data_IF_273290850855
#
_entry.id   IF_273290850855
#
_cell.length_a   1.000
_cell.length_b   1.000
_cell.length_c   1.000
_cell.angle_alpha   90.00
_cell.angle_beta   90.00
_cell.angle_gamma   90.00
#
_symmetry.space_group_name_H-M   'P 1'
#
loop_
_entity.id
_entity.type
_entity.pdbx_description
1 polymer ?
#
# COMPACT_ATOMS: atom_id res chain seq x y z
N UNK A 1 0.76 4.63 3.02
CA UNK A 1 1.98 4.28 3.14
C UNK A 1 2.84 4.37 1.84
N UNK A 2 3.74 4.84 1.57
CA UNK A 2 5.17 4.13 0.23
C UNK A 2 5.17 3.00 0.55
N UNK A 3 5.17 1.95 -0.40
CA UNK A 3 6.14 1.04 -0.63
C UNK A 3 6.54 0.54 -2.26
N UNK A 4 7.57 -0.01 -2.11
CA UNK A 4 8.67 -0.22 -3.06
C UNK A 4 7.92 -1.56 -4.20
N UNK A 5 7.70 -1.61 -5.21
CA UNK A 5 6.80 -2.28 -6.10
C UNK A 5 7.65 -3.46 -6.34
N UNK A 6 9.04 -3.73 -6.24
CA UNK A 6 9.81 -4.72 -6.07
C UNK A 6 9.82 -5.24 -4.90
N UNK A 7 9.21 -5.09 -3.55
CA UNK A 7 8.62 -6.14 -2.68
C UNK A 7 7.65 -7.00 -2.85
N UNK A 8 6.45 -6.42 -3.87
CA UNK A 8 5.46 -7.76 -4.49
C UNK A 8 6.16 -8.85 -4.93
N UNK A 9 7.30 -8.70 -5.29
CA UNK A 9 7.80 -9.89 -5.89
C UNK A 9 7.92 -10.68 -5.91
N UNK A 10 8.97 -10.04 -4.47
CA UNK A 10 9.49 -10.72 -4.32
C UNK A 10 8.39 -11.48 -2.54
N UNK A 11 7.44 -11.32 -2.52
CA UNK A 11 5.83 -11.95 -1.43
C UNK A 11 6.22 -11.13 -0.31
N UNK A 12 7.07 -9.69 -0.05
CA UNK A 12 6.88 -8.97 1.08
C UNK A 12 5.62 -8.10 0.88
N UNK A 13 5.08 -8.20 2.09
CA UNK A 13 3.36 -7.68 2.52
C UNK A 13 3.81 -6.68 3.92
N UNK A 14 2.84 -5.55 3.21
CA UNK A 14 3.07 -4.92 4.74
C UNK A 14 1.27 -4.37 4.80
N UNK A 15 0.48 -5.43 6.05
CA UNK A 15 -0.56 -5.35 6.86
C UNK A 15 -0.77 -3.73 7.55
N UNK A 16 -1.70 -3.21 7.55
CA UNK A 16 -2.04 -2.39 8.43
C UNK A 16 -3.70 -3.11 9.24
N UNK A 17 -2.79 -2.44 10.99
CA UNK A 17 -3.62 -2.52 12.00
C UNK A 17 -4.09 -1.85 12.52
N UNK A 18 -5.88 -2.41 12.57
CA UNK A 18 -6.68 -1.67 12.99
C UNK A 18 -6.66 -0.92 14.05
N UNK A 19 -6.49 0.20 14.58
CA UNK A 19 -5.73 1.01 15.99
C UNK A 19 -4.62 1.11 16.07
N UNK A 20 -3.73 0.57 14.98
CA UNK A 20 -2.60 1.55 15.64
C UNK A 20 -1.99 1.96 16.49
N UNK A 21 -1.37 1.96 17.07
CA UNK A 21 -0.23 3.21 17.87
C UNK A 21 0.65 3.23 16.87
N UNK A 22 1.32 2.57 16.22
CA UNK A 22 2.75 2.98 14.85
C UNK A 22 2.07 2.36 13.17
N UNK A 23 1.83 3.19 12.78
CA UNK A 23 1.61 3.06 11.06
C UNK A 23 2.79 3.23 10.52
N UNK A 24 2.79 2.34 10.00
CA UNK A 24 4.12 1.98 8.79
C UNK A 24 4.01 2.78 7.62
N UNK A 25 4.66 3.71 7.31
CA UNK A 25 4.42 4.96 6.18
C UNK A 25 5.22 4.43 5.04
N UNK A 26 6.49 3.69 5.57
CA UNK A 26 7.56 3.63 4.43
C UNK A 26 8.51 2.59 4.39
N UNK A 27 8.13 1.46 3.37
CA UNK A 27 8.30 0.36 3.30
C UNK A 27 9.32 0.12 1.89
N UNK A 28 10.94 0.23 2.14
CA UNK A 28 11.74 0.39 0.67
C UNK A 28 12.56 -0.51 0.58
N UNK A 29 13.35 -1.28 -0.28
CA UNK A 29 14.06 -2.56 -0.60
C UNK A 29 15.41 -1.62 -1.09
N UNK A 30 16.42 -1.76 -0.36
CA UNK A 30 17.85 -1.79 -1.42
C UNK A 30 17.76 -3.46 -1.86
N UNK A 31 18.76 -3.55 -3.21
CA UNK A 31 19.45 -4.59 -3.66
C UNK A 31 20.84 -4.84 -3.21
N UNK A 32 21.65 -5.39 -3.68
CA UNK A 32 23.22 -5.66 -3.42
C UNK A 32 23.64 -4.55 -4.48
N UNK A 33 23.26 -3.52 -4.87
CA UNK A 33 23.82 -2.44 -5.45
C UNK A 33 23.78 -1.45 -4.50
N UNK A 34 22.76 -1.21 -3.86
CA UNK A 34 22.20 0.10 -2.86
C UNK A 34 22.43 -0.23 -1.56
N UNK A 35 22.75 -1.24 -1.45
CA UNK A 35 22.83 -2.19 0.66
C UNK A 35 24.07 -1.66 1.11
N UNK A 36 25.17 -1.37 0.00
CA UNK A 36 26.59 -1.13 0.56
C UNK A 36 26.93 -2.78 1.11
N UNK A 37 26.59 -3.53 0.29
CA UNK A 37 27.38 -5.00 1.14
C UNK A 37 26.40 -5.54 2.59
N UNK A 38 25.50 -4.51 2.65
CA UNK A 38 24.63 -4.66 4.20
C UNK A 38 23.79 -5.99 3.42
N UNK A 39 22.69 -6.57 4.92
CA UNK A 39 22.08 -7.46 5.16
C UNK A 39 21.29 -7.12 5.81
N UNK A 40 20.52 -5.58 6.24
CA UNK A 40 19.77 -5.35 7.10
C UNK A 40 18.14 -5.53 7.13
N UNK A 41 17.14 -5.19 8.44
CA UNK A 41 16.25 -4.35 8.80
C UNK A 41 16.56 -3.20 9.13
N UNK A 42 16.47 -2.29 8.65
CA UNK A 42 16.56 -0.96 9.17
C UNK A 42 15.15 -0.53 9.80
N UNK A 43 15.11 0.27 11.02
CA UNK A 43 13.94 1.41 11.44
C UNK A 43 13.83 2.24 11.81
N UNK A 44 13.45 3.00 10.68
CA UNK A 44 13.20 4.76 11.47
C UNK A 44 12.07 4.64 11.96
N UNK A 45 11.55 5.18 13.06
CA UNK A 45 10.40 5.40 14.44
C UNK A 45 10.33 6.86 14.55
N UNK A 46 9.09 7.70 13.69
CA UNK A 46 8.86 9.09 14.33
C UNK A 46 7.66 9.56 14.86
N UNK A 47 7.79 10.30 15.53
CA UNK A 47 6.48 10.92 16.21
C UNK A 47 5.42 11.18 15.36
N UNK A 48 4.24 11.62 16.44
CA UNK A 48 3.30 11.83 15.02
C UNK A 48 3.33 13.76 14.13
N UNK A 49 4.46 14.39 14.87
CA UNK A 49 5.33 15.75 13.53
C UNK A 49 6.13 15.65 12.87
N UNK A 50 6.67 13.83 12.90
CA UNK A 50 7.60 13.34 11.94
C UNK A 50 8.88 13.87 12.29
N UNK A 51 9.28 13.86 13.73
CA UNK A 51 10.27 13.95 14.68
C UNK A 51 10.96 12.26 14.87
N UNK A 52 12.17 12.19 15.00
CA UNK A 52 12.55 11.14 15.33
C UNK A 52 12.56 10.44 17.07
N UNK A 53 12.42 9.59 17.40
CA UNK A 53 11.62 9.17 18.26
C UNK A 53 12.83 8.23 19.51
N UNK A 54 13.67 8.56 20.09
CA UNK A 54 14.78 7.41 20.59
C UNK A 54 14.16 6.86 21.66
N UNK A 55 14.52 5.70 21.75
CA UNK A 55 13.77 4.51 23.42
C UNK A 55 12.97 3.66 22.81
N UNK A 56 12.37 3.66 21.64
CA UNK A 56 11.06 2.95 20.59
C UNK A 56 11.48 1.71 20.71
N UNK A 57 10.98 0.65 21.14
CA UNK A 57 11.01 -0.82 20.46
C UNK A 57 10.79 -1.29 19.52
N UNK A 58 11.59 -1.27 18.76
CA UNK A 58 11.65 -1.83 17.53
C UNK A 58 11.86 -3.88 17.46
N UNK A 59 10.51 -4.50 16.85
CA UNK A 59 11.08 -5.78 16.87
C UNK A 59 11.09 -6.59 15.87
N UNK A 60 12.02 -7.93 15.54
CA UNK A 60 11.94 -8.52 14.55
C UNK A 60 11.90 -9.87 15.25
N UNK A 61 10.16 -10.53 14.01
CA UNK A 61 10.19 -11.86 15.03
C UNK A 61 10.42 -12.81 13.73
N UNK A 62 10.73 -14.13 13.79
CA UNK A 62 10.52 -14.80 12.80
C UNK A 62 10.26 -16.26 13.74
N UNK A 63 9.67 -17.22 12.27
CA UNK A 63 9.11 -18.87 13.30
C UNK A 63 10.29 -19.15 13.81
N UNK A 64 10.62 -19.87 14.62
CA UNK A 64 11.31 -20.69 15.37
C UNK A 64 11.02 -21.86 15.63
N UNK A 65 12.00 -22.55 15.96
CA UNK A 65 12.06 -23.99 16.21
C UNK A 65 11.01 -24.27 17.19
N UNK A 66 9.94 -25.26 17.00
CA UNK A 66 8.60 -25.30 18.25
C UNK A 66 9.56 -25.90 19.40
N UNK A 67 10.67 -26.56 19.65
CA UNK A 67 11.64 -26.93 20.59
C UNK A 67 12.29 -25.50 21.63
N UNK A 68 12.62 -24.49 20.90
CA UNK A 68 13.12 -23.01 21.34
C UNK A 68 12.09 -21.89 21.82
N UNK A 69 11.82 -21.54 23.75
CA UNK A 69 10.79 -20.66 23.75
C UNK A 69 10.70 -19.37 22.80
N UNK A 70 9.91 -19.05 21.92
CA UNK A 70 10.03 -18.15 21.39
C UNK A 70 9.98 -16.53 21.90
N UNK A 71 11.62 -16.20 21.13
CA UNK A 71 12.24 -14.97 21.43
C UNK A 71 12.26 -14.24 20.47
N UNK A 72 11.71 -13.33 19.92
CA UNK A 72 11.92 -12.18 19.31
C UNK A 72 12.94 -11.52 19.15
N UNK A 73 13.68 -10.88 18.43
CA UNK A 73 14.52 -9.83 18.18
C UNK A 73 13.81 -8.67 18.63
N UNK A 74 14.53 -7.82 19.80
CA UNK A 74 14.30 -6.32 20.22
C UNK A 74 15.06 -5.16 20.50
N UNK A 75 15.26 -4.60 19.37
CA UNK A 75 16.36 -3.08 19.87
C UNK A 75 15.65 -2.00 20.17
N UNK A 76 16.31 -1.29 20.10
CA UNK A 76 15.72 0.11 20.95
C UNK A 76 16.37 1.33 19.67
N UNK A 77 15.25 2.00 19.70
CA UNK A 77 15.69 3.09 18.57
C UNK A 77 16.92 4.33 19.16
N UNK A 78 17.66 5.13 18.50
CA UNK A 78 18.98 5.66 18.71
C UNK A 78 18.12 7.21 19.16
N UNK A 79 19.16 7.81 19.42
CA UNK A 79 18.85 9.53 19.44
C UNK A 79 18.29 9.97 18.29
N UNK A 80 18.71 9.30 17.37
CA UNK A 80 17.76 9.56 15.66
C UNK A 80 16.74 8.90 15.24
N UNK A 81 15.93 7.90 16.25
CA UNK A 81 15.03 6.93 16.26
C UNK A 81 15.39 6.19 14.99
N UNK A 82 16.52 6.09 14.80
CA UNK A 82 16.92 4.09 14.45
C UNK A 82 17.77 3.40 15.29
N UNK A 83 17.39 2.24 14.65
CA UNK A 83 17.21 0.70 15.09
C UNK A 83 17.51 0.04 13.86
N UNK A 84 18.40 -1.38 14.01
CA UNK A 84 18.55 -2.25 13.10
C UNK A 84 18.71 -3.71 13.56
N UNK A 85 18.25 -4.44 12.22
CA UNK A 85 18.42 -5.91 12.57
C UNK A 85 19.37 -6.54 11.81
N UNK A 86 20.62 -6.94 11.71
CA UNK A 86 21.23 -8.38 10.65
C UNK A 86 20.37 -9.40 10.46
N UNK A 87 19.84 -9.62 9.18
CA UNK A 87 19.31 -10.91 8.59
C UNK A 87 19.88 -11.71 8.74
N UNK A 88 19.71 -13.21 8.69
CA UNK A 88 21.11 -14.45 8.00
C UNK A 88 20.10 -15.42 7.55
N UNK A 89 18.49 -15.01 7.75
CA UNK A 89 17.60 -16.24 6.76
C UNK A 89 17.62 -15.81 5.58
N UNK A 90 17.09 -16.77 5.13
CA UNK A 90 16.65 -16.77 3.22
C UNK A 90 15.35 -16.63 2.98
N UNK A 91 15.00 -15.70 2.22
CA UNK A 91 13.42 -15.94 1.64
C UNK A 91 13.76 -16.83 0.49
N UNK A 92 12.54 -17.71 0.42
CA UNK A 92 12.21 -18.37 -0.53
C UNK A 92 11.68 -17.76 -2.17
N UNK A 93 12.19 -17.55 -3.03
CA UNK A 93 11.82 -16.75 -4.00
C UNK A 93 10.58 -17.39 -4.65
N UNK A 94 10.68 -18.71 -4.51
CA UNK A 94 9.74 -19.41 -5.50
C UNK A 94 8.22 -19.57 -4.57
N UNK A 95 8.56 -19.57 -3.61
CA UNK A 95 7.38 -19.44 -2.46
C UNK A 95 6.83 -18.02 -2.12
N UNK A 96 7.72 -16.88 -2.81
CA UNK A 96 7.13 -15.68 -2.19
C UNK A 96 6.97 -15.46 -0.55
N UNK A 97 8.00 -15.93 0.31
CA UNK A 97 7.66 -16.13 1.32
C UNK A 97 9.20 -16.30 2.18
N UNK A 98 9.39 -14.90 3.04
CA UNK A 98 10.63 -14.92 3.67
C UNK A 98 10.29 -15.15 5.36
N UNK A 99 11.38 -15.33 6.65
CA UNK A 99 10.87 -15.80 7.97
C UNK A 99 10.93 -14.53 8.38
N UNK A 100 11.26 -14.19 7.74
CA UNK A 100 10.94 -12.52 9.32
C UNK A 100 10.20 -11.38 9.06
N UNK A 101 9.92 -11.08 9.99
CA UNK A 101 8.16 -10.05 10.03
C UNK A 101 9.08 -8.98 10.92
N UNK A 102 8.53 -8.11 11.02
CA UNK A 102 8.82 -6.76 11.86
C UNK A 102 7.48 -5.95 12.10
N UNK A 103 7.84 -5.53 13.41
CA UNK A 103 6.90 -4.01 13.99
C UNK A 103 7.43 -3.48 15.01
N UNK A 104 6.95 -2.11 15.48
CA UNK A 104 6.71 -1.32 16.29
C UNK A 104 5.78 -1.75 17.60
N UNK A 105 7.08 -2.21 19.08
CA UNK A 105 6.48 -2.77 20.42
C UNK A 105 5.64 -3.92 20.38
N UNK A 106 4.59 -3.90 19.57
CA UNK A 106 3.32 -4.93 20.15
C UNK A 106 2.86 -5.02 18.77
N UNK A 107 2.56 -6.08 18.00
CA UNK A 107 2.18 -6.31 16.79
C UNK A 107 0.47 -6.23 16.95
N UNK A 108 -0.34 -6.02 18.32
CA UNK A 108 -2.00 -5.52 18.35
C UNK A 108 -1.79 -4.59 18.34
N UNK A 109 -0.88 -3.42 18.22
CA UNK A 109 -0.48 -2.12 17.92
C UNK A 109 0.30 -1.13 17.25
N UNK A 110 0.37 -1.94 15.88
CA UNK A 110 1.49 -1.61 15.04
C UNK A 110 1.17 -2.35 14.23
N UNK A 111 1.20 -1.64 12.77
CA UNK A 111 1.18 -2.29 11.72
C UNK A 111 2.43 -2.89 11.28
N UNK A 112 1.95 -4.06 10.24
CA UNK A 112 3.59 -5.58 10.39
C UNK A 112 3.66 -5.44 8.95
N UNK A 113 5.10 -5.59 8.57
CA UNK A 113 5.76 -6.12 7.37
C UNK A 113 6.35 -7.80 7.73
N UNK A 114 5.80 -8.39 6.74
CA UNK A 114 6.30 -9.78 6.40
C UNK A 114 6.43 -10.31 5.02
N UNK A 115 7.30 -11.81 5.16
CA UNK A 115 7.87 -12.28 4.30
C UNK A 115 9.43 -11.89 3.50
N UNK A 116 10.44 -11.28 4.66
CA UNK A 116 11.33 -10.62 4.23
C UNK A 116 12.56 -11.65 4.80
N UNK A 117 13.40 -11.65 3.92
CA UNK A 117 14.77 -12.56 4.03
C UNK A 117 15.46 -11.53 3.00
N UNK A 118 16.51 -12.93 2.99
CA UNK A 118 17.84 -12.56 1.69
C UNK A 118 16.91 -13.62 0.51
N UNK A 119 16.78 -12.82 -0.50
CA UNK A 119 16.68 -13.37 -1.53
C UNK A 119 17.75 -13.78 -2.42
N UNK A 120 17.75 -15.48 -2.52
CA UNK A 120 18.76 -16.34 -3.20
C UNK A 120 20.55 -15.97 -2.02
N UNK A 121 20.34 -15.43 -1.45
CA UNK A 121 21.43 -14.65 -0.09
C UNK A 121 21.87 -13.50 -0.63
N UNK A 122 21.26 -13.02 -1.46
CA UNK A 122 22.01 -11.99 -1.88
C UNK A 122 21.65 -10.61 -0.57
N UNK A 123 22.93 -9.85 -0.32
CA UNK A 123 22.80 -8.64 0.57
C UNK A 123 21.90 -7.66 0.20
N UNK A 124 20.94 -7.73 1.06
CA UNK A 124 19.55 -7.11 1.10
C UNK A 124 19.42 -5.55 1.84
N UNK A 125 18.44 -4.75 1.71
CA UNK A 125 18.73 -4.29 2.87
C UNK A 125 16.21 -3.67 3.19
N UNK A 126 16.47 -4.23 3.77
CA UNK A 126 15.18 -3.18 4.33
C UNK A 126 14.93 -1.93 5.21
N UNK A 127 14.34 -1.11 4.36
CA UNK A 127 14.38 0.04 4.88
C UNK A 127 12.99 0.39 5.26
N UNK A 128 12.46 -0.03 6.88
CA UNK A 128 11.24 0.41 7.18
C UNK A 128 11.17 1.73 8.25
N UNK A 129 9.57 2.96 8.07
CA UNK A 129 9.77 3.87 8.67
C UNK A 129 8.01 3.47 9.34
N UNK A 130 8.16 3.71 11.05
CA UNK A 130 6.95 3.65 11.16
C UNK A 130 6.86 5.33 11.94
N UNK A 131 5.25 5.66 12.01
CA UNK A 131 4.88 6.99 12.77
C UNK A 131 4.08 6.32 13.54
N UNK A 132 4.24 7.50 15.02
CA UNK A 132 3.47 7.15 16.31
C UNK A 132 2.46 7.87 15.23
N UNK A 133 1.27 7.27 15.50
CA UNK A 133 0.04 7.39 15.22
C UNK A 133 -0.84 8.62 15.42
N UNK A 134 -0.96 9.66 15.19
CA UNK A 134 -1.50 11.25 15.42
C UNK A 134 -2.60 11.16 16.67
N UNK A 135 -2.89 10.03 17.03
CA UNK A 135 -4.36 9.90 17.84
C UNK A 135 -5.25 10.11 16.80
N UNK A 136 -5.26 9.33 15.61
CA UNK A 136 -6.55 9.54 14.64
C UNK A 136 -6.47 8.28 13.83
N UNK A 137 -5.69 7.14 13.89
CA UNK A 137 -6.04 5.48 13.60
C UNK A 137 -7.27 5.05 13.36
N UNK A 138 -8.49 6.19 13.50
CA UNK A 138 -9.82 5.57 13.14
C UNK A 138 -10.19 5.78 11.62
N UNK A 139 -9.94 5.06 10.71
CA UNK A 139 -10.94 4.96 9.44
C UNK A 139 -11.99 5.17 10.18
N UNK A 140 -13.10 6.65 10.15
CA UNK A 140 -13.54 7.05 11.15
C UNK A 140 -14.78 6.17 11.76
N UNK A 141 -14.61 5.72 12.96
CA UNK A 141 -15.53 5.02 14.06
C UNK A 141 -17.03 5.51 13.89
N UNK A 142 -17.89 4.84 13.28
CA UNK A 142 -19.20 5.48 12.67
C UNK A 142 -19.56 6.77 14.19
N UNK A 143 -19.22 8.03 14.09
CA UNK A 143 -20.13 8.72 14.83
C UNK A 143 -21.92 8.28 14.14
N UNK A 144 -22.76 9.13 15.00
CA UNK A 144 -23.88 9.08 14.51
C UNK A 144 -23.86 9.55 13.27
N UNK A 145 -23.06 10.50 12.99
CA UNK A 145 -23.50 11.40 11.62
C UNK A 145 -23.08 10.55 10.55
N UNK A 146 -21.74 9.71 10.83
CA UNK A 146 -20.99 8.53 9.98
C UNK A 146 -22.61 7.25 9.47
N UNK A 147 -22.76 7.27 10.60
CA UNK A 147 -24.19 6.19 10.29
C UNK A 147 -24.96 6.26 9.76
N UNK A 148 -25.40 7.95 9.79
CA UNK A 148 -26.70 8.30 9.40
C UNK A 148 -26.20 8.70 8.10
N UNK A 149 -24.88 8.74 7.34
CA UNK A 149 -24.56 9.11 6.26
C UNK A 149 -24.18 8.23 5.35
N UNK A 150 -23.94 6.89 6.20
CA UNK A 150 -23.34 5.21 5.19
C UNK A 150 -25.35 5.09 5.30
N UNK A 151 -26.15 5.41 6.71
CA UNK A 151 -27.82 5.19 5.62
C UNK A 151 -28.73 6.05 5.06
N UNK A 152 -27.73 7.06 4.65
CA UNK A 152 -27.97 8.27 3.28
C UNK A 152 -27.63 7.63 2.90
N UNK A 153 -26.38 7.56 1.86
CA UNK A 153 -25.37 6.75 0.91
C UNK A 153 -25.97 5.75 0.70
N UNK A 154 -26.40 4.69 1.56
CA UNK A 154 -27.50 3.58 1.17
C UNK A 154 -28.44 3.65 0.56
N UNK A 155 -29.29 4.89 0.80
CA UNK A 155 -30.37 5.27 0.12
C UNK A 155 -30.44 6.15 -1.24
N UNK A 156 -29.41 6.82 -1.24
CA UNK A 156 -28.96 6.85 -2.93
C UNK A 156 -28.38 5.77 -3.76
N UNK A 157 -29.14 6.40 -4.81
CA UNK A 157 -29.29 5.40 -6.22
C UNK A 157 -27.60 5.40 -6.98
N UNK A 158 -26.63 5.19 -6.66
CA UNK A 158 -25.22 5.24 -6.95
C UNK A 158 -25.15 5.10 -8.59
N UNK A 159 -24.18 6.05 -9.50
CA UNK A 159 -24.87 5.76 -10.53
C UNK A 159 -23.70 4.65 -10.64
N UNK A 160 -24.52 3.47 -11.45
CA UNK A 160 -23.62 2.11 -11.93
C UNK A 160 -22.36 2.65 -12.49
N UNK A 161 -21.16 2.38 -11.70
CA UNK A 161 -20.06 2.14 -12.63
C UNK A 161 -20.46 1.01 -13.43
N UNK A 162 -20.34 0.96 -15.07
CA UNK A 162 -19.91 -0.23 -15.79
C UNK A 162 -18.51 -0.47 -16.22
N UNK A 163 -18.23 -1.49 -14.66
CA UNK A 163 -16.25 -1.07 -15.02
C UNK A 163 -16.20 -2.66 -16.35
N UNK A 164 -16.67 -3.23 -16.56
CA UNK A 164 -17.52 -3.72 -17.44
C UNK A 164 -17.01 -3.02 -19.56
N UNK A 165 -17.68 -1.59 -19.23
CA UNK A 165 -17.27 -1.13 -20.57
C UNK A 165 -16.48 -0.72 -21.25
N UNK A 166 -16.17 -0.72 -22.26
CA UNK A 166 -14.98 -0.43 -23.38
C UNK A 166 -14.50 0.53 -22.74
N UNK A 167 -14.88 1.88 -22.54
CA UNK A 167 -14.58 3.09 -22.53
C UNK A 167 -14.18 3.39 -20.86
N UNK A 168 -14.04 2.44 -20.32
CA UNK A 168 -13.83 2.16 -18.61
C UNK A 168 -12.58 2.08 -18.89
N UNK A 169 -12.72 0.28 -19.30
CA UNK A 169 -11.37 -0.50 -19.57
C UNK A 169 -10.31 0.49 -20.39
N UNK A 170 -10.79 1.26 -21.32
CA UNK A 170 -9.74 2.39 -22.20
C UNK A 170 -9.15 3.31 -20.61
N UNK A 171 -10.42 4.06 -20.28
CA UNK A 171 -10.21 4.87 -19.78
C UNK A 171 -8.73 4.67 -18.36
N UNK A 172 -8.39 3.53 -18.35
CA UNK A 172 -7.25 3.20 -17.06
C UNK A 172 -6.10 2.58 -17.87
N UNK A 173 -6.47 2.03 -18.94
CA UNK A 173 -4.99 2.11 -20.20
C UNK A 173 -4.23 3.50 -20.07
N UNK A 174 -5.01 4.70 -20.23
CA UNK A 174 -4.36 6.19 -20.11
C UNK A 174 -4.52 6.78 -18.67
N UNK A 175 -4.92 6.06 -17.59
CA UNK A 175 -4.81 6.67 -16.42
C UNK A 175 -5.38 7.46 -15.86
N UNK A 176 -6.75 7.89 -16.51
CA UNK A 176 -8.03 9.30 -16.74
C UNK A 176 -8.97 9.36 -15.41
N UNK A 177 -8.56 8.34 -14.22
CA UNK A 177 -8.98 8.61 -13.19
C UNK A 177 -10.67 8.35 -13.10
N UNK A 178 -11.49 8.41 -12.43
CA UNK A 178 -12.63 7.76 -11.92
C UNK A 178 -14.02 8.52 -12.95
N UNK A 179 -15.19 7.88 -13.59
CA UNK A 179 -15.86 8.46 -14.53
C UNK A 179 -16.62 9.20 -13.71
N UNK A 180 -17.19 10.37 -14.35
CA UNK A 180 -17.58 11.55 -13.48
C UNK A 180 -18.98 12.02 -14.00
N UNK A 181 -19.41 10.74 -15.37
CA UNK A 181 -21.07 10.80 -15.65
C UNK A 181 -20.96 9.60 -16.31
N UNK A 182 -22.23 8.79 -16.21
CA UNK A 182 -23.01 7.57 -17.01
C UNK A 182 -22.43 7.89 -18.56
N UNK A 183 -22.29 6.93 -19.74
CA UNK A 183 -22.19 7.13 -20.68
C UNK A 183 -23.48 7.85 -21.72
N UNK A 184 -23.39 8.33 -22.47
CA UNK A 184 -24.20 9.48 -23.13
C UNK A 184 -23.74 9.36 -24.72
N UNK A 185 -24.80 9.34 -25.21
CA UNK A 185 -24.79 9.03 -27.17
C UNK A 185 -24.65 10.94 -27.53
N UNK A 186 -23.88 11.25 -28.40
CA UNK A 186 -23.56 11.91 -28.98
C UNK A 186 -23.62 11.96 -30.61
N UNK A 187 -23.97 13.00 -31.45
CA UNK A 187 -23.99 12.37 -33.21
C UNK A 187 -23.12 13.61 -33.55
N UNK A 188 -22.25 13.21 -34.42
CA UNK A 188 -21.35 14.07 -34.77
C UNK A 188 -21.33 13.80 -37.03
N UNK A 189 -21.25 14.32 -38.03
CA UNK A 189 -21.34 13.96 -39.30
C UNK A 189 -22.09 12.76 -39.26
N UNK A 190 -23.39 13.00 -38.70
CA UNK A 190 -24.51 11.56 -39.07
C UNK A 190 -23.73 10.41 -38.45
N UNK A 191 -23.27 10.47 -37.71
CA UNK A 191 -22.35 9.35 -36.91
C UNK A 191 -22.68 9.40 -35.72
N UNK A 192 -23.36 8.36 -34.68
CA UNK A 192 -23.54 8.23 -33.30
C UNK A 192 -22.06 7.40 -32.15
N UNK A 193 -21.84 8.50 -31.46
CA UNK A 193 -20.56 7.93 -30.45
C UNK A 193 -21.31 8.02 -29.15
N UNK A 194 -20.96 6.77 -28.78
CA UNK A 194 -20.80 6.73 -27.12
C UNK A 194 -19.18 7.66 -26.55
N UNK A 195 -19.70 8.61 -25.14
CA UNK A 195 -18.77 9.23 -24.94
C UNK A 195 -19.26 9.11 -23.27
N UNK A 196 -18.27 8.84 -22.28
CA UNK A 196 -18.33 9.27 -20.93
C UNK A 196 -17.02 10.39 -20.19
N UNK A 197 -17.00 11.16 -19.57
CA UNK A 197 -16.11 12.13 -18.60
C UNK A 197 -15.44 11.00 -17.72
N UNK A 198 -14.58 11.54 -17.51
CA UNK A 198 -13.21 11.00 -16.92
C UNK A 198 -12.91 12.39 -15.86
N UNK A 199 -12.00 11.92 -14.75
CA UNK A 199 -11.36 13.06 -13.77
C UNK A 199 -10.04 13.81 -15.19
N UNK A 200 -9.51 12.97 -15.76
CA UNK A 200 -8.46 13.89 -16.43
C UNK A 200 -8.56 14.13 -18.05
N UNK A 201 -10.02 13.40 -18.78
CA UNK A 201 -10.10 13.68 -19.83
C UNK A 201 -11.49 12.44 -20.20
N UNK A 202 -12.11 13.12 -21.76
CA UNK A 202 -13.20 12.59 -22.01
C UNK A 202 -12.96 11.45 -23.10
N UNK A 203 -13.31 9.93 -22.52
CA UNK A 203 -13.40 8.80 -23.44
C UNK A 203 -14.83 9.12 -24.58
N UNK A 204 -14.30 8.79 -26.21
CA UNK A 204 -15.36 8.28 -27.10
C UNK A 204 -15.45 7.39 -27.30
N UNK A 205 -16.14 6.81 -28.12
CA UNK A 205 -15.92 6.27 -29.37
C UNK A 205 -17.53 5.97 -30.40
N UNK A 206 -17.17 5.28 -31.59
CA UNK A 206 -18.20 5.32 -32.38
C UNK A 206 -19.06 3.97 -32.00
N UNK A 207 -20.39 4.08 -32.36
CA UNK A 207 -21.23 3.45 -31.27
C UNK A 207 -21.04 1.72 -32.12
N UNK A 208 -20.90 0.65 -31.93
CA UNK A 208 -20.66 -0.75 -32.32
C UNK A 208 -19.88 -0.90 -32.61
N UNK A 209 -18.54 0.31 -32.59
CA UNK A 209 -17.31 0.06 -32.69
C UNK A 209 -16.08 0.03 -31.74
N UNK A 210 -16.36 -0.93 -30.56
CA UNK A 210 -15.50 -1.09 -29.33
C UNK A 210 -14.24 -0.76 -29.00
N UNK A 211 -13.68 -1.52 -30.00
CA UNK A 211 -11.92 -1.23 -30.14
C UNK A 211 -11.51 -0.12 -30.15
N UNK A 212 -12.01 0.74 -31.03
CA UNK A 212 -11.43 1.96 -31.76
C UNK A 212 -11.83 3.09 -30.72
N UNK A 213 -11.19 2.94 -28.95
CA UNK A 213 -11.33 3.78 -28.57
C UNK A 213 -10.76 5.33 -28.24
N UNK A 214 -11.33 6.61 -28.04
CA UNK A 214 -10.54 7.90 -28.24
C UNK A 214 -10.65 8.37 -27.43
N UNK A 215 -9.82 9.36 -26.60
CA UNK A 215 -9.71 10.07 -25.58
C UNK A 215 -9.31 11.95 -26.09
N UNK A 216 -9.60 12.88 -25.26
CA UNK A 216 -9.58 14.09 -25.40
C UNK A 216 -9.45 14.62 -23.85
N UNK A 217 -8.17 15.27 -23.71
CA UNK A 217 -7.98 16.07 -21.92
C UNK A 217 -9.35 16.59 -21.80
N UNK A 218 -9.77 16.70 -20.70
CA UNK A 218 -10.29 17.20 -20.07
C UNK A 218 -10.55 18.75 -19.93
N UNK A 219 -10.93 20.12 -20.69
CA UNK A 219 -10.37 21.71 -20.48
C UNK A 219 -10.06 21.53 -18.70
#
# INVERSE_FOLDING_TARGET
MQFDPRLTKLGIVAKETANATWDLTVVQYQDDQQSGGQHHIFFTVLDSAGKPMPGVTCVVDYPQDPSDPHKPAKMQTDANGQANYPMFANLDITLLNGPYFAYVEDQGKSDLVTGMGLPEKHHVNYLLTFAKSSGGGTQPQPTDASTAAITAAKKLTWMPINTDGALYKFAETKNLGYPQTDEFEFTHNNVTYVGQVYNLGIVFVKKGDWGNCQWVKKP
#
